data_IF_378607184317
#
_entry.id   IF_378607184317
#
_cell.length_a   1.000
_cell.length_b   1.000
_cell.length_c   1.000
_cell.angle_alpha   90.00
_cell.angle_beta   90.00
_cell.angle_gamma   90.00
#
_symmetry.space_group_name_H-M   'P 1'
#
loop_
_entity.id
_entity.type
_entity.pdbx_description
1 polymer ?
#
# COMPACT_ATOMS: atom_id res chain seq x y z
N UNK A 1 17.21 7.68 8.20
CA UNK A 1 17.73 7.85 9.73
C UNK A 1 19.10 7.12 10.36
N UNK A 2 20.05 7.31 10.32
CA UNK A 2 20.79 6.02 10.91
C UNK A 2 21.23 6.49 12.34
N UNK A 3 21.58 5.54 13.53
CA UNK A 3 21.82 5.76 14.70
C UNK A 3 23.56 5.87 14.71
N UNK A 4 23.57 6.98 15.77
CA UNK A 4 24.82 6.92 15.72
C UNK A 4 25.46 5.72 16.26
N UNK A 5 26.94 5.62 15.67
CA UNK A 5 27.89 4.81 15.93
C UNK A 5 28.81 4.99 16.89
N UNK A 6 29.40 4.42 17.94
CA UNK A 6 30.75 4.25 18.38
C UNK A 6 32.25 5.30 18.01
N UNK A 7 32.20 6.49 18.80
CA UNK A 7 32.09 6.98 19.85
C UNK A 7 31.36 7.83 20.08
N UNK A 8 30.80 8.59 19.20
CA UNK A 8 29.34 9.24 19.01
C UNK A 8 28.39 9.02 19.84
N UNK A 9 27.96 7.97 19.56
CA UNK A 9 27.15 7.17 20.03
C UNK A 9 27.31 7.50 21.86
N UNK A 10 28.22 8.10 22.45
CA UNK A 10 28.29 7.64 23.85
C UNK A 10 28.38 9.25 24.30
N UNK A 11 27.83 10.56 23.66
CA UNK A 11 27.23 11.63 23.25
C UNK A 11 25.65 11.59 24.46
N UNK A 12 25.49 12.82 25.06
CA UNK A 12 23.69 12.33 25.48
C UNK A 12 23.44 12.87 24.60
N UNK A 13 23.34 13.96 23.82
CA UNK A 13 22.35 14.09 22.58
C UNK A 13 22.03 12.67 21.80
N UNK A 14 23.31 12.17 21.10
CA UNK A 14 23.30 11.12 20.27
C UNK A 14 22.42 9.94 21.05
N UNK A 15 22.57 9.78 22.42
CA UNK A 15 22.14 8.40 23.56
C UNK A 15 20.40 8.72 22.81
N UNK A 16 20.11 10.05 23.30
CA UNK A 16 18.42 10.51 23.56
C UNK A 16 18.19 10.14 22.35
N UNK A 17 18.64 10.85 20.85
CA UNK A 17 18.49 10.25 19.41
C UNK A 17 18.22 9.30 18.83
N UNK A 18 19.19 8.51 19.46
CA UNK A 18 19.06 6.97 19.23
C UNK A 18 18.61 6.04 19.74
N UNK A 19 17.97 6.47 20.98
CA UNK A 19 16.94 5.93 22.10
C UNK A 19 15.27 6.41 20.69
N UNK A 20 15.42 7.26 20.43
CA UNK A 20 13.53 8.05 20.07
C UNK A 20 13.70 7.10 18.34
N UNK A 21 15.41 7.30 17.61
CA UNK A 21 15.09 6.48 16.49
C UNK A 21 15.31 4.51 16.34
N UNK A 22 15.28 4.07 17.66
CA UNK A 22 15.19 2.60 17.77
C UNK A 22 13.81 2.08 18.32
N UNK A 23 13.40 3.32 19.14
CA UNK A 23 11.76 3.55 19.38
C UNK A 23 10.80 3.03 17.83
N UNK A 24 10.78 4.63 17.54
CA UNK A 24 10.56 4.12 15.92
C UNK A 24 10.70 2.89 15.48
N UNK A 25 11.82 2.38 14.84
CA UNK A 25 11.98 1.00 14.36
C UNK A 25 11.63 -0.04 14.59
N UNK A 26 11.62 -0.03 16.28
CA UNK A 26 11.12 -1.62 16.53
C UNK A 26 9.21 -1.37 16.52
N UNK A 27 8.56 -0.42 16.69
CA UNK A 27 7.36 -0.46 15.89
C UNK A 27 7.27 -0.06 14.66
N UNK A 28 7.81 0.40 13.38
CA UNK A 28 7.67 0.04 12.48
C UNK A 28 7.89 -1.15 11.90
N UNK A 29 8.88 -2.04 12.34
CA UNK A 29 8.99 -3.79 12.08
C UNK A 29 8.27 -4.20 12.84
N UNK A 30 7.79 -4.26 14.28
CA UNK A 30 6.45 -4.87 14.63
C UNK A 30 5.39 -4.57 13.91
N UNK A 31 5.16 -3.37 13.07
CA UNK A 31 3.56 -3.37 12.56
C UNK A 31 3.90 -3.83 11.07
N UNK A 32 4.84 -4.15 10.20
CA UNK A 32 5.45 -4.50 8.98
C UNK A 32 5.27 -5.69 9.02
N UNK A 33 5.64 -6.27 10.27
CA UNK A 33 6.02 -7.96 10.56
C UNK A 33 4.83 -8.42 10.54
N UNK A 34 3.74 -7.51 11.22
CA UNK A 34 2.06 -8.24 11.55
C UNK A 34 1.47 -7.96 10.48
N UNK A 35 1.59 -7.21 9.77
CA UNK A 35 0.98 -6.77 8.16
C UNK A 35 1.60 -7.98 7.27
N UNK A 36 2.83 -8.46 7.03
CA UNK A 36 3.10 -9.47 6.02
C UNK A 36 3.04 -11.00 6.74
N UNK A 37 2.65 -11.17 8.25
CA UNK A 37 2.13 -11.99 8.22
C UNK A 37 0.65 -12.35 8.09
N UNK A 38 -0.04 -11.24 8.09
CA UNK A 38 -1.77 -11.07 7.83
C UNK A 38 -1.97 -11.29 6.67
N UNK A 39 -1.19 -10.70 5.63
CA UNK A 39 -1.55 -10.31 4.13
C UNK A 39 -0.20 -10.63 3.17
N UNK A 40 -0.23 -12.09 2.84
CA UNK A 40 0.69 -12.68 2.30
C UNK A 40 1.16 -11.93 0.70
N UNK A 41 -0.32 -10.98 0.13
CA UNK A 41 -0.02 -10.55 -1.00
C UNK A 41 1.11 -9.18 -0.70
N UNK A 42 1.03 -8.98 0.00
CA UNK A 42 2.32 -7.61 0.94
C UNK A 42 3.84 -8.27 0.54
N UNK A 43 4.08 -10.01 0.87
CA UNK A 43 5.30 -10.47 0.20
C UNK A 43 5.75 -10.24 -0.63
N UNK A 44 4.99 -10.25 -1.54
CA UNK A 44 5.10 -10.16 -3.36
C UNK A 44 5.53 -8.52 -3.45
N UNK A 45 5.74 -7.71 -2.46
CA UNK A 45 5.92 -6.47 -2.48
C UNK A 45 7.49 -6.02 -2.34
N UNK A 46 8.23 -6.31 -3.56
CA UNK A 46 9.87 -6.46 -2.86
C UNK A 46 10.17 -5.25 -4.29
N UNK A 47 10.22 -3.79 -4.03
CA UNK A 47 10.64 -2.73 -4.75
C UNK A 47 11.66 -1.92 -4.22
N UNK A 48 12.45 -1.79 -4.67
CA UNK A 48 13.21 -0.77 -4.28
C UNK A 48 13.27 0.54 -4.03
N UNK A 49 13.01 1.11 -2.63
CA UNK A 49 12.73 2.45 -2.16
C UNK A 49 13.65 3.62 -2.60
N UNK A 50 14.56 3.51 -3.95
CA UNK A 50 15.29 4.27 -4.42
C UNK A 50 14.91 6.38 -5.16
N UNK A 51 13.71 6.09 -5.56
CA UNK A 51 12.94 7.19 -5.83
C UNK A 51 11.57 7.26 -5.49
N UNK A 52 11.09 8.82 -5.69
CA UNK A 52 9.75 8.98 -5.51
C UNK A 52 8.34 8.17 -5.82
N UNK A 53 8.97 7.78 -7.09
CA UNK A 53 8.15 7.11 -7.66
C UNK A 53 7.44 5.75 -6.99
N UNK A 54 8.95 4.90 -6.54
CA UNK A 54 8.75 3.59 -6.14
C UNK A 54 7.90 4.01 -4.80
N UNK A 55 8.29 4.66 -3.90
CA UNK A 55 7.58 5.49 -2.87
C UNK A 55 6.22 5.03 -2.87
N UNK A 56 5.62 5.93 -3.83
CA UNK A 56 4.34 5.96 -4.34
C UNK A 56 3.88 4.43 -5.25
N UNK A 57 4.13 4.33 -5.33
CA UNK A 57 3.39 2.57 -5.77
C UNK A 57 3.90 1.76 -4.86
N UNK A 58 4.54 1.78 -4.00
CA UNK A 58 4.86 0.85 -2.34
C UNK A 58 3.69 1.39 -1.68
N UNK A 59 3.36 2.88 -1.75
CA UNK A 59 2.33 3.01 -0.69
C UNK A 59 0.90 2.29 -1.58
N UNK A 60 0.97 2.69 -2.88
CA UNK A 60 -0.81 2.53 -2.94
C UNK A 60 -1.14 1.26 -3.24
N UNK A 61 0.91 0.27 -3.32
CA UNK A 61 0.27 -1.04 -3.09
C UNK A 61 -0.02 -1.71 -1.80
N UNK A 62 0.40 -0.97 -0.59
CA UNK A 62 0.03 -1.09 0.60
C UNK A 62 -1.09 -0.82 0.96
N UNK A 63 -1.88 0.48 0.33
CA UNK A 63 -3.36 0.64 0.51
C UNK A 63 -4.26 -0.11 -0.14
N UNK A 64 -3.90 -0.85 -1.33
CA UNK A 64 -4.67 -1.39 -2.19
C UNK A 64 -5.13 -3.28 -1.03
N UNK A 65 -3.73 -3.70 -0.88
CA UNK A 65 -3.56 -4.88 0.26
C UNK A 65 -4.53 -4.44 1.52
N UNK A 66 -4.95 -3.08 2.40
CA UNK A 66 -5.91 -2.82 3.26
C UNK A 66 -7.07 -3.08 2.62
N UNK A 67 -7.06 -2.33 1.36
CA UNK A 67 -8.69 -2.24 0.96
C UNK A 67 -9.18 -3.83 0.60
N UNK A 68 -8.75 -4.38 0.16
CA UNK A 68 -8.65 -5.77 -0.78
C UNK A 68 -8.64 -7.03 0.58
N UNK A 69 -8.28 -6.79 2.04
CA UNK A 69 -8.51 -7.55 2.80
C UNK A 69 -9.41 -6.97 3.50
N UNK A 70 -9.72 -5.57 4.22
CA UNK A 70 -11.35 -5.31 4.42
C UNK A 70 -12.21 -5.62 3.82
N UNK A 71 -11.90 -6.03 2.26
CA UNK A 71 -13.54 -6.17 1.65
C UNK A 71 -13.19 -7.78 1.77
N UNK A 72 -12.56 -8.37 2.13
CA UNK A 72 -12.58 -9.87 2.09
C UNK A 72 -13.36 -10.43 3.50
N UNK A 73 -12.52 -9.72 4.26
CA UNK A 73 -12.94 -10.10 5.68
C UNK A 73 -14.41 -9.39 5.87
N UNK A 74 -15.15 -8.16 5.28
CA UNK A 74 -16.40 -7.70 5.50
C UNK A 74 -17.05 -9.08 5.03
N UNK A 75 -17.26 -9.35 3.81
CA UNK A 75 -17.79 -10.65 2.97
C UNK A 75 -17.32 -11.95 4.05
N UNK A 76 -16.38 -12.17 4.20
CA UNK A 76 -16.58 -13.33 5.71
C UNK A 76 -17.46 -13.10 7.00
N UNK A 77 -17.55 -11.63 7.18
CA UNK A 77 -18.63 -11.14 8.08
C UNK A 77 -19.43 -11.31 7.90
N UNK A 78 -20.29 -11.33 6.63
CA UNK A 78 -21.57 -11.57 6.08
C UNK A 78 -21.95 -9.69 5.85
N UNK A 79 -21.34 -9.01 6.13
CA UNK A 79 -21.40 -7.66 5.33
C UNK A 79 -21.45 -7.17 4.12
N UNK A 80 -23.00 -6.77 3.61
CA UNK A 80 -23.21 -6.91 2.48
C UNK A 80 -22.13 -5.78 1.39
N UNK A 81 -21.99 -6.70 0.48
CA UNK A 81 -20.52 -6.32 -0.26
C UNK A 81 -21.69 -5.28 -1.37
N UNK A 82 -22.17 -5.65 -1.18
CA UNK A 82 -23.45 -4.01 -2.35
C UNK A 82 -23.30 -3.29 -1.72
N UNK A 83 -23.15 -2.80 -1.22
CA UNK A 83 -23.07 -1.52 -0.13
C UNK A 83 -21.88 -0.98 -0.26
N UNK A 84 -20.84 -1.67 0.06
CA UNK A 84 -19.43 -1.01 0.16
C UNK A 84 -18.65 -0.33 -1.32
N UNK A 85 -18.30 0.57 -0.32
CA UNK A 85 -18.23 1.97 -1.23
C UNK A 85 -16.87 1.71 -1.84
N UNK A 86 -16.28 1.08 -1.78
CA UNK A 86 -15.17 1.39 -2.61
C UNK A 86 -15.57 -0.14 -3.22
N UNK A 87 -16.18 -1.21 -3.24
CA UNK A 87 -16.57 -2.11 -4.31
C UNK A 87 -17.60 -1.14 -5.61
N UNK A 88 -18.57 -0.51 -5.19
CA UNK A 88 -19.54 0.21 -6.07
C UNK A 88 -18.70 1.36 -7.05
N UNK A 89 -17.82 2.06 -6.06
CA UNK A 89 -16.54 3.05 -7.49
C UNK A 89 -16.04 2.16 -8.30
N UNK A 90 -15.87 0.53 -7.80
CA UNK A 90 -14.82 0.14 -8.85
C UNK A 90 -15.55 -1.26 -9.59
N UNK A 91 -16.93 -1.00 -9.49
CA UNK A 91 -17.66 -1.22 -10.66
C UNK A 91 -18.08 -0.26 -12.02
N UNK A 92 -18.62 1.24 -11.72
CA UNK A 92 -18.46 2.52 -12.30
C UNK A 92 -17.14 2.59 -12.69
N UNK A 93 -16.31 2.81 -12.73
CA UNK A 93 -14.63 2.64 -13.26
C UNK A 93 -14.59 1.59 -13.89
N UNK A 94 -15.71 0.43 -13.82
CA UNK A 94 -14.69 -0.74 -14.91
C UNK A 94 -15.89 -0.68 -15.55
N UNK A 95 -17.30 0.07 -15.98
CA UNK A 95 -18.51 0.33 -16.86
C UNK A 95 -17.92 1.07 -17.19
N UNK A 96 -17.47 2.58 -16.85
CA UNK A 96 -16.56 3.79 -17.65
C UNK A 96 -15.61 3.43 -18.70
N UNK A 97 -14.85 2.79 -18.02
CA UNK A 97 -13.22 1.68 -18.89
C UNK A 97 -14.08 1.20 -20.35
N UNK A 98 -15.46 0.19 -19.95
CA UNK A 98 -15.83 -0.56 -21.29
C UNK A 98 -16.41 0.56 -22.10
N UNK A 99 -17.34 1.22 -21.54
CA UNK A 99 -17.62 2.22 -22.66
C UNK A 99 -16.34 2.90 -24.09
N UNK A 100 -15.43 3.22 -22.83
CA UNK A 100 -14.27 4.04 -23.90
C UNK A 100 -13.55 3.31 -24.68
N UNK A 101 -13.61 1.71 -24.24
CA UNK A 101 -13.09 0.97 -24.80
C UNK A 101 -14.06 0.61 -26.20
N UNK A 102 -15.34 0.32 -26.04
CA UNK A 102 -15.69 0.44 -27.41
C UNK A 102 -16.09 1.37 -28.21
N UNK A 103 -16.13 2.75 -27.71
CA UNK A 103 -15.78 3.90 -28.41
C UNK A 103 -14.90 4.11 -29.10
N UNK A 104 -13.78 3.26 -28.97
CA UNK A 104 -12.27 3.62 -29.69
C UNK A 104 -12.05 2.52 -30.28
N UNK A 105 -12.93 1.53 -30.37
CA UNK A 105 -13.05 0.46 -31.32
C UNK A 105 -13.85 1.09 -32.89
N UNK A 106 -14.87 1.59 -32.40
CA UNK A 106 -15.67 1.92 -33.21
C UNK A 106 -15.10 3.10 -33.96
N UNK A 107 -14.34 3.99 -33.14
CA UNK A 107 -13.58 4.95 -33.76
C UNK A 107 -12.35 4.47 -35.32
N UNK A 108 -11.57 3.43 -34.50
CA UNK A 108 -10.68 2.81 -35.16
C UNK A 108 -11.36 1.96 -36.11
N UNK A 109 -12.72 1.66 -36.69
CA UNK A 109 -13.04 1.20 -38.04
C UNK A 109 -13.69 1.93 -38.76
N UNK A 110 -14.08 3.50 -38.19
CA UNK A 110 -14.43 4.40 -39.24
C UNK A 110 -13.40 4.88 -39.83
N UNK A 111 -12.43 4.73 -39.04
CA UNK A 111 -11.04 5.46 -39.75
C UNK A 111 -9.96 4.41 -40.69
N UNK A 112 -10.57 3.24 -40.95
CA UNK A 112 -10.04 1.80 -41.83
C UNK A 112 -10.75 2.01 -42.69
#
# INVERSE_FOLDING_TARGET
MLPHHRPEKDLEENTTYNYHVSKICICSEHTIGYLKGTWQSLRGLCVRLDKDDHIQYACLWIITCIHLHSFVLGHHKGINISRDTFFRKGLEIMEEERVWIVELQEIREQLA
#
